data_IF_180567111087
#
_entry.id   IF_180567111087
#
_cell.length_a   1.000
_cell.length_b   1.000
_cell.length_c   1.000
_cell.angle_alpha   90.00
_cell.angle_beta   90.00
_cell.angle_gamma   90.00
#
_symmetry.space_group_name_H-M   'P 1'
#
loop_
_entity.id
_entity.type
_entity.pdbx_description
1 polymer ?
#
# COMPACT_ATOMS: atom_id res chain seq x y z
N UNK A 1 26.08 6.89 0.56
CA UNK A 1 25.90 6.23 -0.14
C UNK A 1 24.70 6.42 -1.16
N UNK A 2 24.48 7.23 -1.72
CA UNK A 2 23.35 7.82 -3.02
C UNK A 2 23.18 7.00 -3.69
N UNK A 3 22.16 6.40 -3.36
CA UNK A 3 21.51 5.04 -5.06
C UNK A 3 20.93 6.56 -5.57
N UNK A 4 21.53 6.32 -6.87
CA UNK A 4 20.77 7.56 -8.07
C UNK A 4 19.55 6.86 -8.66
N UNK A 5 18.89 7.40 -7.80
CA UNK A 5 17.12 7.25 -8.26
C UNK A 5 17.03 6.78 -9.81
N UNK A 6 17.80 7.06 -10.56
CA UNK A 6 16.95 6.65 -11.71
C UNK A 6 18.12 5.33 -12.34
N UNK A 7 18.80 4.73 -11.73
CA UNK A 7 19.05 3.29 -11.88
C UNK A 7 18.05 2.31 -11.37
N UNK A 8 17.11 2.58 -10.58
CA UNK A 8 16.05 1.44 -10.18
C UNK A 8 14.92 1.78 -11.05
N UNK A 9 14.31 3.38 -11.75
CA UNK A 9 13.09 3.13 -12.79
C UNK A 9 13.50 2.00 -14.01
N UNK A 10 14.80 1.83 -14.43
CA UNK A 10 14.73 0.91 -15.62
C UNK A 10 15.23 -0.33 -15.19
N UNK A 11 15.01 -0.45 -14.49
CA UNK A 11 14.99 -2.68 -13.68
C UNK A 11 13.24 -2.75 -14.10
N UNK A 12 13.30 -3.76 -14.82
CA UNK A 12 12.15 -4.69 -13.89
C UNK A 12 12.53 -5.77 -13.10
N UNK A 13 11.50 -5.16 -11.85
CA UNK A 13 11.63 -6.05 -10.53
C UNK A 13 10.40 -7.18 -10.77
N UNK A 14 10.50 -8.02 -9.99
CA UNK A 14 9.52 -9.36 -9.60
C UNK A 14 8.82 -8.54 -8.08
N UNK A 15 7.95 -9.34 -7.97
CA UNK A 15 7.72 -8.87 -6.41
C UNK A 15 8.62 -9.08 -5.06
N UNK A 16 8.58 -10.12 -5.40
CA UNK A 16 9.87 -11.03 -3.92
C UNK A 16 10.98 -9.82 -3.96
N UNK A 17 11.67 -9.64 -5.21
CA UNK A 17 12.64 -8.51 -5.09
C UNK A 17 12.21 -7.24 -4.33
N UNK A 18 11.03 -7.23 -4.67
CA UNK A 18 10.57 -5.48 -4.29
C UNK A 18 10.20 -5.69 -2.68
N UNK A 19 10.07 -6.90 -2.14
CA UNK A 19 9.79 -7.32 -0.47
C UNK A 19 10.94 -7.31 0.17
N UNK A 20 12.00 -7.39 -0.72
CA UNK A 20 13.72 -8.03 -0.20
C UNK A 20 14.05 -6.32 -0.23
N UNK A 21 13.82 -5.51 -0.09
CA UNK A 21 14.39 -3.91 -0.06
C UNK A 21 14.07 -3.37 0.74
N UNK A 22 14.71 -3.40 1.91
CA UNK A 22 14.59 -2.63 2.85
C UNK A 22 14.85 -0.65 2.65
N UNK A 23 13.89 0.09 3.31
CA UNK A 23 14.44 1.20 3.61
C UNK A 23 14.00 2.16 2.09
N UNK A 24 13.14 1.47 0.81
CA UNK A 24 12.65 2.15 0.08
C UNK A 24 11.16 3.40 0.55
N UNK A 25 10.68 2.83 1.93
CA UNK A 25 9.64 3.03 1.84
C UNK A 25 8.02 2.80 1.35
N UNK A 26 6.69 3.53 1.34
CA UNK A 26 5.50 2.96 0.76
C UNK A 26 6.00 3.03 -0.87
N UNK A 27 5.75 2.23 -1.39
CA UNK A 27 5.80 2.06 -2.57
C UNK A 27 5.13 0.52 -3.49
N UNK A 28 4.74 0.93 -4.76
CA UNK A 28 3.96 -0.30 -5.36
C UNK A 28 5.01 -0.48 -6.45
N UNK A 29 4.74 -1.62 -6.90
CA UNK A 29 5.42 -2.49 -8.10
C UNK A 29 4.34 -2.22 -9.82
N UNK A 30 4.41 -1.23 -10.34
CA UNK A 30 2.95 -1.38 -11.62
C UNK A 30 4.22 -1.81 -12.55
N UNK A 31 3.87 -2.43 -13.35
CA UNK A 31 4.27 -3.23 -14.74
C UNK A 31 6.04 -3.94 -14.53
N UNK A 32 6.52 -3.94 -13.51
CA UNK A 32 7.64 -4.29 -12.95
C UNK A 32 8.20 -2.96 -12.59
N UNK A 33 8.01 -2.17 -12.21
CA UNK A 33 8.48 -0.53 -11.37
C UNK A 33 7.93 -0.44 -10.65
N UNK A 34 8.90 0.37 -9.63
CA UNK A 34 8.92 1.04 -8.24
C UNK A 34 8.35 1.90 -8.32
N UNK A 35 7.05 2.03 -8.50
CA UNK A 35 6.35 3.61 -8.37
C UNK A 35 5.98 3.95 -6.48
N UNK A 36 6.58 5.22 -6.11
CA UNK A 36 6.59 5.78 -5.00
C UNK A 36 5.26 6.31 -4.45
N UNK A 37 4.78 5.70 -3.47
CA UNK A 37 3.46 6.31 -2.78
C UNK A 37 3.35 8.01 -2.54
N UNK A 38 2.32 8.55 -2.68
CA UNK A 38 2.38 9.88 -2.23
C UNK A 38 2.32 10.00 -0.61
N UNK A 39 2.92 10.09 0.05
CA UNK A 39 2.72 10.56 1.68
C UNK A 39 1.52 11.14 1.82
N UNK A 40 0.36 10.18 2.60
CA UNK A 40 -1.00 9.91 3.19
C UNK A 40 -1.11 11.40 3.79
N UNK A 41 -1.81 12.78 3.33
CA UNK A 41 -1.86 13.58 4.13
C UNK A 41 -3.14 13.12 5.09
N UNK A 42 -3.39 14.27 5.97
CA UNK A 42 -4.77 14.44 7.08
C UNK A 42 -5.69 14.18 6.57
N UNK A 43 -5.71 14.62 5.43
CA UNK A 43 -7.48 14.74 4.89
C UNK A 43 -7.63 13.13 4.05
N UNK A 44 -6.69 12.57 3.53
CA UNK A 44 -7.21 11.17 2.76
C UNK A 44 -6.59 10.38 4.20
N UNK A 45 -5.52 10.58 4.65
CA UNK A 45 -6.16 9.59 6.24
C UNK A 45 -7.51 9.70 7.03
N UNK A 46 -7.38 10.54 6.98
CA UNK A 46 -9.20 10.73 7.63
C UNK A 46 -10.58 10.40 6.80
N UNK A 47 -10.32 10.24 5.32
CA UNK A 47 -10.92 9.56 4.80
C UNK A 47 -11.13 8.18 4.85
N UNK A 48 -9.50 7.68 4.45
CA UNK A 48 -9.08 6.01 4.37
C UNK A 48 -10.20 5.27 6.14
N UNK A 49 -9.34 6.20 7.01
CA UNK A 49 -10.18 5.64 8.43
C UNK A 49 -11.14 5.42 8.30
N UNK A 50 -12.37 6.65 7.84
CA UNK A 50 -13.76 6.61 8.08
C UNK A 50 -14.37 5.24 7.15
N UNK A 51 -13.85 5.23 5.85
CA UNK A 51 -13.83 4.10 5.06
C UNK A 51 -13.72 2.98 5.61
N UNK A 52 -12.46 2.65 6.31
CA UNK A 52 -11.92 1.26 6.85
C UNK A 52 -13.23 1.02 8.02
N UNK A 53 -13.49 1.92 9.20
CA UNK A 53 -14.17 2.39 10.24
C UNK A 53 -16.04 1.29 9.74
N UNK A 54 -16.28 2.17 8.61
CA UNK A 54 -17.72 1.64 8.21
C UNK A 54 -17.75 -0.12 7.55
N UNK A 55 -16.47 0.19 6.77
CA UNK A 55 -16.30 -1.56 6.17
C UNK A 55 -16.27 -2.19 7.08
N UNK A 56 -15.64 -2.07 8.26
CA UNK A 56 -15.54 -3.50 9.96
C UNK A 56 -16.67 -3.54 10.16
N UNK A 57 -17.06 -2.17 10.80
CA UNK A 57 -18.33 -2.63 11.16
C UNK A 57 -20.12 -3.20 10.61
N UNK A 58 -19.78 -3.48 9.25
CA UNK A 58 -20.51 -3.95 8.47
C UNK A 58 -20.42 -5.73 7.75
N UNK A 59 -18.86 -5.96 7.58
CA UNK A 59 -18.74 -7.03 7.59
C UNK A 59 -18.52 -7.80 9.37
N UNK A 60 -18.40 -7.46 10.16
CA UNK A 60 -18.51 -8.00 11.64
C UNK A 60 -19.79 -7.69 12.02
N UNK A 61 -21.04 -6.84 11.28
CA UNK A 61 -22.00 -7.05 11.96
C UNK A 61 -22.90 -8.25 11.07
N UNK A 62 -22.55 -8.47 9.63
CA UNK A 62 -22.77 -9.48 8.85
C UNK A 62 -22.45 -10.85 10.14
N UNK A 63 -21.69 -11.01 10.29
CA UNK A 63 -20.84 -12.11 11.06
C UNK A 63 -21.78 -12.35 12.08
N UNK A 64 -22.60 -11.82 12.90
CA UNK A 64 -23.55 -11.48 13.81
C UNK A 64 -25.10 -11.85 13.53
N UNK A 65 -25.42 -11.94 12.40
CA UNK A 65 -26.51 -12.09 11.40
C UNK A 65 -26.55 -13.59 11.15
N UNK A 66 -25.26 -14.08 10.65
CA UNK A 66 -24.91 -15.51 9.94
C UNK A 66 -24.67 -16.24 11.28
N UNK A 67 -25.05 -16.19 12.08
CA UNK A 67 -25.11 -17.22 13.55
C UNK A 67 -26.61 -18.29 12.85
N UNK A 68 -26.37 -18.58 12.50
CA UNK A 68 -26.99 -20.66 12.09
C UNK A 68 -26.27 -21.00 13.20
#
# INVERSE_FOLDING_TARGET
MSLIPSLLETQLITGEELLEMPGIGSCERVEGRIVPMSPTGGEQGFIEATIVRIALARFTDLKLMCKC
#
